data_IF_965100858252
#
_entry.id   IF_965100858252
#
_cell.length_a   1.000
_cell.length_b   1.000
_cell.length_c   1.000
_cell.angle_alpha   90.00
_cell.angle_beta   90.00
_cell.angle_gamma   90.00
#
_symmetry.space_group_name_H-M   'P 1'
#
loop_
_entity.id
_entity.type
_entity.pdbx_description
1 polymer ?
#
# COMPACT_ATOMS: atom_id res chain seq x y z
N UNK A 1 -52.41 -66.17 1.14
CA UNK A 1 -51.30 -65.49 0.41
C UNK A 1 -51.29 -63.63 0.74
N UNK A 2 -50.71 -62.97 1.86
CA UNK A 2 -50.78 -61.99 2.31
C UNK A 2 -49.60 -61.06 1.33
N UNK A 3 -50.00 -60.35 0.60
CA UNK A 3 -48.49 -59.25 0.01
C UNK A 3 -48.61 -57.65 1.17
N UNK A 4 -47.56 -58.28 1.41
CA UNK A 4 -47.08 -56.45 2.26
C UNK A 4 -46.58 -55.65 1.29
N UNK A 5 -46.71 -54.69 0.59
CA UNK A 5 -46.67 -53.40 0.02
C UNK A 5 -45.56 -52.76 0.99
N UNK A 6 -44.28 -52.83 1.03
CA UNK A 6 -43.01 -51.56 0.99
C UNK A 6 -43.33 -50.06 0.50
N UNK A 7 -43.76 -49.20 1.30
CA UNK A 7 -43.56 -48.04 0.82
C UNK A 7 -42.13 -47.37 1.17
N UNK A 8 -41.37 -47.05 0.01
CA UNK A 8 -40.06 -46.24 -0.02
C UNK A 8 -40.37 -45.08 0.36
N UNK A 9 -40.42 -44.22 1.41
CA UNK A 9 -40.48 -43.24 1.58
C UNK A 9 -39.20 -42.37 0.70
N UNK A 10 -38.94 -41.82 -0.04
CA UNK A 10 -37.50 -40.75 -1.12
C UNK A 10 -37.94 -39.40 0.54
N UNK A 11 -36.94 -39.16 1.08
CA UNK A 11 -36.79 -38.03 1.55
C UNK A 11 -35.27 -37.06 0.43
N UNK A 12 -36.56 -36.62 0.11
CA UNK A 12 -35.80 -35.09 -0.82
C UNK A 12 -35.29 -34.12 0.47
N UNK A 13 -33.80 -34.22 0.55
CA UNK A 13 -33.13 -33.19 1.05
C UNK A 13 -33.13 -31.91 0.59
N UNK A 14 -33.98 -31.03 0.21
CA UNK A 14 -33.53 -29.44 0.04
C UNK A 14 -32.19 -29.13 0.63
N UNK A 15 -31.13 -29.04 -0.16
CA UNK A 15 -30.00 -27.88 -0.08
C UNK A 15 -30.35 -26.56 -0.40
N UNK A 16 -30.91 -25.89 0.70
CA UNK A 16 -30.65 -24.81 0.53
C UNK A 16 -29.24 -24.01 0.86
N UNK A 17 -29.02 -23.75 -0.37
CA UNK A 17 -27.64 -22.91 -0.73
C UNK A 17 -27.96 -21.65 -0.49
N UNK A 18 -27.44 -21.30 0.47
CA UNK A 18 -27.88 -19.71 1.51
C UNK A 18 -26.82 -19.03 0.45
N UNK A 19 -27.12 -18.60 -0.80
CA UNK A 19 -26.53 -17.19 -1.66
C UNK A 19 -26.30 -16.29 -0.49
N UNK A 20 -25.40 -16.43 0.36
CA UNK A 20 -24.42 -15.06 1.39
C UNK A 20 -25.05 -13.61 0.26
N UNK A 21 -25.64 -13.02 0.12
CA UNK A 21 -25.41 -11.69 -0.76
C UNK A 21 -24.42 -11.05 -0.42
N UNK A 22 -23.16 -10.67 -0.93
CA UNK A 22 -22.38 -10.22 -0.70
C UNK A 22 -22.57 -8.88 -0.74
N UNK A 23 -21.78 -7.71 0.45
CA UNK A 23 -22.14 -6.84 0.92
C UNK A 23 -21.80 -5.81 -0.34
N UNK A 24 -23.09 -4.84 -0.32
CA UNK A 24 -22.93 -3.64 -1.93
C UNK A 24 -21.75 -2.39 -0.81
N UNK A 25 -21.07 -2.08 -1.54
CA UNK A 25 -20.38 -1.19 -1.79
C UNK A 25 -20.68 -0.02 -2.53
N UNK A 26 -20.60 1.26 -1.92
CA UNK A 26 -21.09 2.41 -2.39
C UNK A 26 -19.77 2.65 -3.25
N UNK A 27 -18.52 2.65 -2.97
CA UNK A 27 -17.12 2.82 -3.41
C UNK A 27 -16.26 1.74 -3.53
N UNK A 28 -14.91 1.53 -4.25
CA UNK A 28 -14.15 0.80 -4.26
C UNK A 28 -13.35 1.07 -3.13
N UNK A 29 -13.14 2.27 -2.52
CA UNK A 29 -12.34 2.25 -0.80
C UNK A 29 -13.44 1.75 0.02
N UNK A 30 -14.52 1.92 -0.18
CA UNK A 30 -15.23 1.03 0.91
C UNK A 30 -15.10 -0.54 1.18
N UNK A 31 -15.00 -0.83 0.26
CA UNK A 31 -14.69 -2.60 -0.15
C UNK A 31 -13.42 -2.64 -0.10
N UNK A 32 -12.41 -1.53 0.13
CA UNK A 32 -10.86 -2.57 0.37
C UNK A 32 -10.88 -2.13 1.99
N UNK A 33 -11.55 -1.14 2.35
CA UNK A 33 -11.44 -0.63 4.15
C UNK A 33 -12.08 -1.71 4.72
N UNK A 34 -13.31 -2.40 4.44
CA UNK A 34 -14.00 -3.59 5.02
C UNK A 34 -12.97 -4.90 4.87
N UNK A 35 -12.25 -4.64 3.63
CA UNK A 35 -11.20 -6.31 3.84
C UNK A 35 -10.17 -6.14 4.91
N UNK A 36 -9.73 -4.75 4.71
CA UNK A 36 -8.71 -4.51 5.65
C UNK A 36 -9.12 -4.56 7.42
N UNK A 37 -10.45 -4.23 7.58
CA UNK A 37 -11.20 -4.42 9.02
C UNK A 37 -11.26 -5.94 9.22
N UNK A 38 -11.65 -6.57 8.17
CA UNK A 38 -11.79 -8.27 8.70
C UNK A 38 -11.10 -9.15 8.95
N UNK A 39 -10.58 -9.32 10.31
CA UNK A 39 -9.68 -10.30 10.44
C UNK A 39 -9.75 -11.54 9.95
N UNK A 40 -10.35 -12.33 9.35
CA UNK A 40 -10.73 -13.63 8.37
C UNK A 40 -10.73 -13.00 7.13
N UNK A 41 -10.52 -12.03 6.69
CA UNK A 41 -10.06 -11.93 5.45
C UNK A 41 -8.77 -12.31 4.95
N UNK A 42 -8.91 -12.78 3.91
CA UNK A 42 -7.95 -13.26 3.25
C UNK A 42 -7.36 -12.60 1.85
N UNK A 43 -8.26 -11.61 2.15
CA UNK A 43 -7.94 -10.34 0.79
C UNK A 43 -6.42 -9.99 1.15
N UNK A 44 -5.55 -9.83 -0.43
CA UNK A 44 -4.43 -9.48 0.14
C UNK A 44 -4.18 -8.18 -0.99
N UNK A 45 -3.98 -6.64 -0.31
CA UNK A 45 -4.15 -5.36 -0.50
C UNK A 45 -2.83 -5.37 -1.61
N UNK A 46 -2.81 -4.60 -3.11
CA UNK A 46 -1.45 -4.49 -3.88
C UNK A 46 -1.81 -3.16 -3.61
N UNK A 47 -0.22 -2.81 -3.51
CA UNK A 47 0.30 -1.38 -3.16
C UNK A 47 1.08 -1.10 -3.76
N UNK A 48 0.82 -0.57 -5.10
CA UNK A 48 2.04 0.25 -6.27
C UNK A 48 2.84 1.37 -5.61
N UNK A 49 4.12 1.25 -5.62
CA UNK A 49 5.49 1.91 -4.84
C UNK A 49 5.26 3.02 -6.21
N UNK A 50 4.98 4.25 -5.55
CA UNK A 50 5.01 5.50 -6.67
C UNK A 50 4.04 5.34 -8.10
N UNK A 51 3.27 4.30 -7.87
CA UNK A 51 2.54 4.35 -9.28
C UNK A 51 2.97 3.67 -10.14
N UNK A 52 2.02 3.11 -11.14
CA UNK A 52 3.11 2.20 -12.68
C UNK A 52 4.28 2.71 -12.99
N UNK A 53 5.08 3.14 -12.10
CA UNK A 53 6.10 4.12 -13.17
C UNK A 53 7.15 3.09 -14.19
N UNK A 54 6.66 1.94 -14.34
CA UNK A 54 7.36 0.96 -15.10
C UNK A 54 7.16 1.52 -16.28
N UNK A 55 6.06 1.71 -16.76
CA UNK A 55 4.73 2.17 -17.72
C UNK A 55 4.70 3.58 -18.05
N UNK A 56 5.03 4.81 -16.78
CA UNK A 56 4.32 6.21 -16.84
C UNK A 56 5.61 6.37 -15.64
N UNK A 57 5.90 8.24 -15.70
CA UNK A 57 6.72 9.02 -14.83
C UNK A 57 5.95 8.48 -13.71
N UNK A 58 6.83 7.96 -12.67
CA UNK A 58 6.90 7.77 -10.86
C UNK A 58 6.02 9.10 -11.02
N UNK A 59 5.06 9.05 -9.59
CA UNK A 59 4.65 9.77 -8.76
C UNK A 59 3.63 10.95 -9.60
N UNK A 60 3.11 10.04 -10.67
CA UNK A 60 2.57 11.05 -11.64
C UNK A 60 0.55 10.49 -11.94
N UNK A 61 -0.26 11.33 -12.08
CA UNK A 61 -1.43 10.92 -12.54
C UNK A 61 -1.35 9.89 -13.10
N UNK A 62 -0.91 9.75 -14.59
CA UNK A 62 -0.89 8.74 -15.53
C UNK A 62 -0.60 7.31 -15.02
N UNK A 63 0.38 7.37 -13.99
CA UNK A 63 1.08 6.05 -12.86
C UNK A 63 -0.34 5.44 -12.47
N UNK A 64 -1.40 6.50 -11.80
CA UNK A 64 -1.91 6.25 -10.67
C UNK A 64 -3.35 5.89 -11.34
N UNK A 65 -3.84 6.50 -12.66
CA UNK A 65 -4.75 6.08 -13.66
C UNK A 65 -4.16 4.85 -13.50
N UNK A 66 -3.11 4.42 -14.30
CA UNK A 66 -3.45 2.87 -14.50
C UNK A 66 -3.30 2.32 -13.43
N UNK A 67 -2.48 2.33 -12.29
CA UNK A 67 -2.76 1.06 -11.14
C UNK A 67 -4.45 0.72 -10.69
N UNK A 68 -5.45 2.42 -11.02
CA UNK A 68 -6.85 2.23 -10.66
C UNK A 68 -7.30 1.13 -12.16
N UNK A 69 -7.21 1.46 -13.15
CA UNK A 69 -7.38 0.41 -14.26
C UNK A 69 -7.33 -0.76 -14.15
N UNK A 70 -5.75 -1.32 -13.54
CA UNK A 70 -5.46 -2.76 -12.96
C UNK A 70 -5.94 -2.90 -11.98
N UNK A 71 -6.96 -2.50 -11.10
CA UNK A 71 -7.69 -2.88 -9.98
C UNK A 71 -6.62 -3.18 -8.55
N UNK A 72 -5.91 -2.30 -8.48
CA UNK A 72 -4.70 -2.04 -7.93
C UNK A 72 -5.59 -1.39 -6.67
N UNK A 73 -4.97 -1.59 -5.08
CA UNK A 73 -5.69 -1.37 -4.17
C UNK A 73 -5.66 0.14 -3.43
N UNK A 74 -3.78 0.42 -3.36
CA UNK A 74 -3.09 1.29 -2.88
C UNK A 74 -2.05 1.91 -3.65
N UNK A 75 -2.25 3.20 -4.16
CA UNK A 75 -0.93 4.38 -4.50
C UNK A 75 -0.13 4.67 -3.35
N UNK A 76 1.13 4.21 -3.28
CA UNK A 76 2.38 4.82 -2.40
C UNK A 76 2.88 5.85 -3.10
N UNK A 77 3.12 7.15 -2.32
CA UNK A 77 3.49 8.34 -3.52
C UNK A 77 4.15 9.51 -2.31
N UNK A 78 5.41 9.88 -3.31
CA UNK A 78 6.18 10.99 -2.13
C UNK A 78 6.08 12.12 -2.40
N UNK A 79 6.08 12.84 -1.40
CA UNK A 79 5.77 14.41 -1.10
C UNK A 79 7.01 15.03 -0.77
N UNK A 80 7.08 16.42 -1.89
CA UNK A 80 8.23 17.25 -2.01
C UNK A 80 7.01 18.75 -1.45
N UNK A 81 8.15 19.85 -0.67
CA UNK A 81 6.93 21.23 -0.77
C UNK A 81 7.72 21.97 -1.01
N UNK A 82 7.00 22.94 -2.32
CA UNK A 82 7.83 24.18 -3.06
C UNK A 82 8.17 25.38 -2.43
N UNK A 83 8.68 26.45 -3.21
CA UNK A 83 9.01 28.02 -2.12
C UNK A 83 7.80 28.69 -1.80
N UNK A 84 6.45 28.28 -2.68
CA UNK A 84 5.54 29.07 -2.47
C UNK A 84 4.54 28.04 -1.52
N UNK A 85 4.65 26.86 -0.82
CA UNK A 85 4.51 25.58 0.23
C UNK A 85 3.03 25.45 -0.79
N UNK A 86 3.48 24.46 -1.57
CA UNK A 86 2.47 23.59 -2.38
C UNK A 86 3.18 22.31 -2.23
N UNK A 87 2.41 21.38 -1.67
CA UNK A 87 2.85 19.91 -1.49
C UNK A 87 2.65 19.82 -3.20
N UNK A 88 3.92 18.78 -3.46
CA UNK A 88 4.01 18.25 -4.95
C UNK A 88 4.37 16.81 -4.67
N UNK A 89 3.82 16.08 -5.82
CA UNK A 89 4.75 14.55 -5.74
C UNK A 89 5.98 14.59 -6.54
N UNK A 90 6.85 14.25 -5.31
CA UNK A 90 8.74 13.97 -5.73
C UNK A 90 9.09 13.20 -4.63
N UNK A 91 9.86 12.43 -5.20
CA UNK A 91 10.54 11.52 -4.54
C UNK A 91 12.17 12.23 -3.76
N UNK A 92 12.77 12.58 -5.13
CA UNK A 92 14.03 13.23 -4.77
C UNK A 92 13.83 14.69 -4.62
N UNK A 93 14.99 15.36 -3.23
CA UNK A 93 14.95 16.75 -3.17
C UNK A 93 14.86 17.28 -4.51
N UNK A 94 15.49 17.16 -5.42
CA UNK A 94 15.84 17.87 -6.60
C UNK A 94 14.52 16.96 -7.84
N UNK A 95 14.65 17.91 -8.59
CA UNK A 95 13.36 17.66 -9.81
C UNK A 95 14.51 16.91 -11.12
N UNK A 96 15.79 16.80 -10.98
CA UNK A 96 16.42 16.30 -11.70
C UNK A 96 16.84 15.14 -12.47
N UNK A 97 15.93 14.49 -11.87
CA UNK A 97 15.85 12.88 -11.87
C UNK A 97 14.48 12.33 -12.75
N UNK A 98 13.54 13.30 -12.03
CA UNK A 98 12.13 13.05 -12.56
C UNK A 98 11.47 13.71 -13.98
N UNK A 99 12.32 14.97 -13.55
CA UNK A 99 12.34 15.92 -14.96
C UNK A 99 13.26 16.50 -15.78
N UNK A 100 12.59 17.32 -16.48
CA UNK A 100 13.75 18.23 -17.48
C UNK A 100 14.34 19.42 -17.32
N UNK A 101 14.16 19.49 -15.76
CA UNK A 101 14.64 20.96 -14.88
C UNK A 101 16.13 20.53 -14.14
N UNK A 102 16.54 21.50 -13.31
CA UNK A 102 17.53 21.27 -12.67
C UNK A 102 17.65 22.06 -10.99
N UNK A 103 17.72 21.80 -10.14
CA UNK A 103 18.15 22.51 -8.70
C UNK A 103 16.68 21.29 -7.72
N UNK A 104 16.71 22.48 -6.84
CA UNK A 104 15.98 21.69 -5.63
C UNK A 104 14.30 21.97 -5.78
N UNK A 105 13.53 21.17 -5.29
CA UNK A 105 11.68 21.43 -5.71
C UNK A 105 11.66 22.53 -4.80
N UNK A 106 12.42 22.91 -3.76
CA UNK A 106 12.10 24.41 -2.79
C UNK A 106 12.49 25.47 -3.04
N UNK A 107 13.18 25.30 -4.67
CA UNK A 107 13.42 26.39 -5.55
C UNK A 107 12.65 27.06 -6.11
N UNK A 108 11.92 25.73 -6.68
CA UNK A 108 10.27 26.21 -7.64
C UNK A 108 9.25 26.80 -7.10
N UNK A 109 8.45 27.52 -7.19
CA UNK A 109 7.27 28.00 -7.16
C UNK A 109 6.71 26.72 -8.27
N UNK A 110 5.11 26.38 -7.76
CA UNK A 110 4.20 25.94 -8.13
C UNK A 110 4.20 25.72 -10.05
N UNK A 111 3.77 27.26 -10.44
CA UNK A 111 3.79 28.03 -11.83
C UNK A 111 5.25 27.41 -12.42
N UNK A 112 6.31 27.34 -11.66
CA UNK A 112 7.60 27.36 -12.36
C UNK A 112 8.06 25.65 -12.53
N UNK A 113 7.59 25.08 -11.59
CA UNK A 113 7.53 23.59 -11.54
C UNK A 113 6.76 22.78 -12.77
N UNK A 114 5.27 23.63 -12.77
CA UNK A 114 4.53 23.03 -13.81
C UNK A 114 4.66 23.15 -14.99
N UNK A 115 6.01 24.32 -15.18
CA UNK A 115 6.65 23.87 -16.70
C UNK A 115 7.08 23.05 -17.04
N UNK A 116 8.04 22.06 -16.22
CA UNK A 116 8.87 21.04 -16.21
C UNK A 116 7.87 19.70 -16.40
N UNK A 117 8.47 19.28 -17.69
CA UNK A 117 8.31 18.17 -18.49
C UNK A 117 8.37 16.53 -17.57
N UNK A 118 8.04 15.81 -16.54
CA UNK A 118 8.41 14.71 -16.16
C UNK A 118 8.63 13.40 -17.38
N UNK A 119 9.90 12.91 -16.81
CA UNK A 119 10.51 11.51 -17.02
C UNK A 119 10.23 10.37 -16.76
N UNK A 120 9.90 9.75 -17.95
CA UNK A 120 9.90 7.93 -17.58
C UNK A 120 10.80 7.47 -17.16
N UNK A 121 11.25 6.15 -17.08
CA UNK A 121 11.96 5.03 -16.77
C UNK A 121 13.21 5.16 -17.74
N UNK A 122 14.67 5.05 -17.65
CA UNK A 122 15.24 5.46 -18.85
C UNK A 122 15.51 6.77 -19.01
N UNK A 123 15.06 7.55 -18.37
CA UNK A 123 15.04 8.95 -19.16
C UNK A 123 14.51 9.82 -19.55
N UNK A 124 13.32 9.25 -20.21
CA UNK A 124 12.53 9.33 -21.52
C UNK A 124 11.55 10.86 -21.07
N UNK A 125 11.69 12.02 -21.33
CA UNK A 125 11.26 12.96 -21.71
C UNK A 125 9.55 12.97 -22.21
N UNK A 126 8.66 12.80 -21.68
CA UNK A 126 7.29 13.11 -21.76
C UNK A 126 7.16 14.75 -22.38
N UNK A 127 6.12 14.23 -23.36
CA UNK A 127 5.55 15.95 -24.02
C UNK A 127 4.25 16.47 -22.56
N UNK A 128 3.64 15.68 -22.31
CA UNK A 128 2.14 16.37 -21.73
C UNK A 128 2.15 16.28 -20.08
N UNK A 129 2.82 15.06 -19.34
CA UNK A 129 2.86 14.63 -18.09
C UNK A 129 3.79 16.00 -17.05
N UNK A 130 3.15 16.04 -16.28
CA UNK A 130 3.84 17.48 -14.94
C UNK A 130 3.67 17.08 -13.58
N UNK A 131 4.41 17.79 -13.50
CA UNK A 131 4.20 17.12 -12.18
C UNK A 131 3.22 17.16 -10.80
N UNK A 132 2.42 16.27 -10.59
CA UNK A 132 0.98 16.72 -9.65
C UNK A 132 1.47 17.56 -8.54
N UNK A 133 0.05 18.14 -8.17
CA UNK A 133 0.37 18.41 -6.40
C UNK A 133 -0.05 17.42 -5.44
N UNK A 134 0.16 17.32 -4.70
CA UNK A 134 -0.74 16.47 -3.82
C UNK A 134 -2.23 15.93 -3.73
N UNK A 135 -3.26 17.92 -3.93
CA UNK A 135 -4.32 17.80 -4.31
C UNK A 135 -4.42 17.27 -5.45
N UNK A 136 -4.04 17.26 -6.49
CA UNK A 136 -4.39 16.57 -7.75
C UNK A 136 -4.48 14.95 -7.62
N UNK A 137 -3.47 14.52 -6.98
CA UNK A 137 -3.17 12.84 -6.51
C UNK A 137 -4.27 12.85 -6.23
N UNK A 138 -4.90 13.16 -4.93
CA UNK A 138 -6.17 12.83 -3.68
C UNK A 138 -7.38 13.02 -4.55
N UNK A 139 -7.41 14.39 -5.30
CA UNK A 139 -8.55 13.82 -6.33
C UNK A 139 -8.80 13.23 -7.25
N UNK A 140 -7.75 12.53 -7.60
CA UNK A 140 -7.60 11.48 -8.53
C UNK A 140 -7.73 10.06 -7.18
N UNK A 141 -7.61 9.57 -6.59
CA UNK A 141 -7.50 8.47 -5.78
C UNK A 141 -9.00 8.90 -4.98
N UNK A 142 -9.85 9.57 -4.78
CA UNK A 142 -10.75 9.57 -3.91
C UNK A 142 -11.93 8.96 -4.24
N UNK A 143 -12.55 7.47 -3.79
CA UNK A 143 -13.35 6.93 -3.78
C UNK A 143 -13.13 5.85 -4.72
N UNK A 144 -11.71 5.77 -5.26
CA UNK A 144 -11.29 4.86 -5.93
C UNK A 144 -10.10 3.68 -5.15
N UNK A 145 -9.20 4.35 -4.89
CA UNK A 145 -8.42 3.31 -4.43
C UNK A 145 -7.19 4.28 -3.44
N UNK A 146 -6.86 3.56 -2.34
CA UNK A 146 -6.00 4.08 -1.27
C UNK A 146 -5.20 5.05 -1.29
N UNK A 147 -4.57 5.58 -0.48
CA UNK A 147 -3.70 6.50 -0.68
C UNK A 147 -2.36 6.04 0.87
N UNK A 148 -1.29 6.05 0.79
CA UNK A 148 0.15 5.85 1.08
C UNK A 148 1.13 6.62 0.82
N UNK A 149 1.04 8.14 1.95
CA UNK A 149 2.10 8.56 1.83
C UNK A 149 3.47 8.74 2.51
N UNK A 150 4.79 8.36 1.59
CA UNK A 150 5.79 8.20 2.17
C UNK A 150 6.18 10.04 2.06
N UNK A 151 7.53 9.83 2.56
CA UNK A 151 8.05 11.10 2.58
C UNK A 151 7.48 12.29 3.99
N UNK A 152 6.73 12.45 4.64
CA UNK A 152 5.45 13.28 4.49
C UNK A 152 5.75 13.38 6.21
N UNK A 153 6.76 13.15 7.00
CA UNK A 153 6.61 13.36 8.45
C UNK A 153 6.94 14.60 9.08
N UNK A 154 7.31 15.44 7.99
CA UNK A 154 7.70 17.31 8.01
C UNK A 154 6.20 17.50 7.55
N UNK A 155 5.33 17.14 6.81
CA UNK A 155 4.23 17.89 6.63
C UNK A 155 3.00 17.06 6.91
N UNK A 156 2.84 16.42 7.96
CA UNK A 156 1.66 15.75 8.73
C UNK A 156 0.11 16.66 8.92
N UNK A 157 0.85 18.03 9.02
CA UNK A 157 -0.30 19.45 9.47
C UNK A 157 -0.94 19.27 7.29
N UNK A 158 -0.03 19.94 6.85
CA UNK A 158 -0.88 19.88 5.59
C UNK A 158 -1.28 18.69 4.76
N UNK A 159 -0.95 18.00 5.17
CA UNK A 159 -1.72 16.62 4.45
C UNK A 159 -3.11 16.05 5.21
N UNK A 160 -3.01 16.23 6.85
CA UNK A 160 -4.26 16.00 7.24
C UNK A 160 -5.32 17.21 6.81
N UNK A 161 -4.87 18.53 7.11
CA UNK A 161 -5.60 19.18 6.78
C UNK A 161 -6.54 19.35 5.32
N UNK A 162 -5.84 19.14 3.77
CA UNK A 162 -6.15 18.53 2.62
C UNK A 162 -6.99 17.58 2.75
N UNK A 163 -6.53 16.04 3.81
CA UNK A 163 -7.82 15.11 3.15
C UNK A 163 -8.52 15.21 4.25
N UNK A 164 -9.15 16.26 5.19
CA UNK A 164 -10.17 16.52 6.22
C UNK A 164 -10.91 17.66 5.26
N UNK A 165 -9.93 18.64 4.17
CA UNK A 165 -10.96 19.57 3.08
C UNK A 165 -11.66 18.49 2.25
N UNK A 166 -11.25 17.57 1.69
CA UNK A 166 -11.17 16.81 0.78
C UNK A 166 -12.14 15.81 1.07
N UNK A 167 -12.98 15.32 2.47
CA UNK A 167 -13.31 14.48 3.14
C UNK A 167 -13.00 13.11 2.63
N UNK A 168 -11.39 12.91 3.22
CA UNK A 168 -10.55 11.59 2.71
C UNK A 168 -9.99 11.39 3.79
N UNK A 169 -9.84 11.64 5.25
CA UNK A 169 -9.34 11.23 5.79
C UNK A 169 -9.42 9.74 6.55
N UNK A 170 -9.94 9.27 6.24
CA UNK A 170 -10.11 7.55 6.44
C UNK A 170 -9.24 6.49 5.03
N UNK A 171 -9.08 7.40 3.56
CA UNK A 171 -8.53 6.66 2.81
C UNK A 171 -7.24 7.28 3.05
N UNK A 172 -6.73 7.98 3.64
CA UNK A 172 -5.23 8.47 3.39
C UNK A 172 -4.17 7.52 4.82
N UNK A 173 -3.32 6.88 4.53
CA UNK A 173 -2.60 6.08 5.34
C UNK A 173 -1.12 6.90 5.08
N UNK A 174 -0.56 7.38 6.25
CA UNK A 174 0.97 7.65 6.91
C UNK A 174 1.98 6.52 7.37
N UNK A 175 3.01 6.37 6.56
CA UNK A 175 3.85 5.74 7.64
C UNK A 175 5.55 6.50 7.96
N UNK A 176 5.73 6.04 8.36
CA UNK A 176 7.59 6.10 9.03
C UNK A 176 7.98 5.88 10.32
N UNK A 177 9.53 5.90 10.92
CA UNK A 177 9.95 5.38 11.68
C UNK A 177 10.18 6.46 13.26
N UNK A 178 9.25 7.01 13.32
CA UNK A 178 9.45 7.73 14.50
C UNK A 178 9.05 6.97 15.28
N UNK A 179 9.37 7.49 16.85
CA UNK A 179 8.64 6.90 18.09
C UNK A 179 7.23 6.72 18.46
N UNK A 180 6.43 5.85 19.03
CA UNK A 180 5.34 6.29 19.02
C UNK A 180 4.87 7.41 20.18
N UNK A 181 5.66 7.60 21.00
CA UNK A 181 4.84 9.41 21.69
C UNK A 181 5.88 10.59 20.68
N UNK A 182 6.45 10.57 19.69
CA UNK A 182 6.55 11.22 18.59
C UNK A 182 5.01 11.14 17.74
N UNK A 183 4.55 10.18 16.98
CA UNK A 183 3.95 9.88 16.37
C UNK A 183 2.31 10.47 17.09
N UNK A 184 2.34 10.38 18.74
CA UNK A 184 1.42 10.79 19.63
C UNK A 184 1.54 11.91 19.25
N UNK A 185 2.19 12.86 19.76
CA UNK A 185 2.14 14.41 19.79
C UNK A 185 2.00 15.24 18.50
N UNK A 186 2.82 14.43 17.00
CA UNK A 186 2.06 14.96 16.09
C UNK A 186 0.30 14.86 15.68
N UNK A 187 -0.22 13.98 16.27
CA UNK A 187 -1.29 13.89 16.36
C UNK A 187 -2.45 14.06 16.96
N UNK A 188 -1.89 14.50 18.28
CA UNK A 188 -2.26 15.04 19.27
C UNK A 188 -3.46 16.66 18.93
N UNK A 189 -2.60 17.39 17.84
CA UNK A 189 -3.83 19.07 17.73
C UNK A 189 -4.85 18.54 16.54
N UNK A 190 -5.11 17.09 16.25
CA UNK A 190 -5.99 16.62 15.03
C UNK A 190 -7.44 16.36 15.85
N UNK A 191 -8.79 16.27 15.51
CA UNK A 191 -9.77 15.79 15.68
C UNK A 191 -9.78 14.58 14.92
N UNK A 192 -9.65 14.90 13.52
CA UNK A 192 -9.68 13.56 12.85
C UNK A 192 -8.05 13.09 11.98
N UNK A 193 -7.68 12.07 12.96
CA UNK A 193 -6.18 11.74 12.73
C UNK A 193 -6.52 10.42 11.23
N UNK A 194 -5.04 10.88 10.40
CA UNK A 194 -4.88 9.79 9.36
C UNK A 194 -4.26 8.80 9.89
N UNK A 195 -5.06 7.30 9.43
CA UNK A 195 -4.30 6.34 9.72
C UNK A 195 -2.74 6.17 9.28
N UNK A 196 -2.17 5.63 10.41
CA UNK A 196 -0.55 5.32 10.86
C UNK A 196 -0.18 4.44 10.68
N UNK A 197 1.20 3.60 10.10
CA UNK A 197 1.93 2.98 9.82
C UNK A 197 3.00 3.11 10.49
N UNK A 198 3.67 2.16 11.59
CA UNK A 198 5.35 2.25 11.20
C UNK A 198 5.92 1.65 10.27
N UNK A 199 7.42 2.08 9.94
CA UNK A 199 8.17 1.18 9.08
C UNK A 199 9.09 0.54 10.15
N UNK A 200 9.37 -0.73 10.02
CA UNK A 200 10.42 -1.74 10.76
C UNK A 200 11.44 -2.06 9.84
N UNK A 201 12.45 -1.91 9.95
CA UNK A 201 14.13 -1.94 9.58
C UNK A 201 14.28 -3.62 10.52
N UNK A 202 13.83 -4.35 10.51
CA UNK A 202 14.27 -5.83 11.40
C UNK A 202 15.19 -6.27 11.66
N UNK A 203 16.02 -6.00 11.02
CA UNK A 203 17.21 -6.65 11.39
C UNK A 203 18.49 -5.03 11.37
N UNK A 204 17.45 -4.24 12.29
CA UNK A 204 18.99 -2.74 12.78
C UNK A 204 17.82 -2.89 14.31
N UNK A 205 19.27 -2.62 14.54
CA UNK A 205 18.64 -2.56 16.28
C UNK A 205 17.49 -0.76 16.60
N UNK A 206 17.58 -0.20 16.02
CA UNK A 206 16.62 1.05 15.76
C UNK A 206 15.39 0.22 15.35
N UNK A 207 15.09 -0.39 14.44
CA UNK A 207 13.92 -0.84 13.91
C UNK A 207 13.54 -1.94 15.09
N UNK A 208 14.53 -2.72 15.34
CA UNK A 208 13.85 -3.70 16.70
C UNK A 208 13.18 -3.39 17.58
N UNK A 209 13.92 -2.04 18.26
CA UNK A 209 13.33 -1.45 19.26
C UNK A 209 12.45 -0.60 19.02
N UNK A 210 11.97 -0.30 18.14
CA UNK A 210 10.61 0.36 17.66
C UNK A 210 9.38 -0.50 17.83
N UNK A 211 9.79 -1.40 17.18
CA UNK A 211 8.71 -2.77 17.30
C UNK A 211 8.54 -4.02 18.57
N UNK A 212 9.73 -3.67 19.01
CA UNK A 212 9.03 -3.94 20.99
C UNK A 212 8.42 -3.35 21.46
N UNK A 213 9.11 -1.57 21.10
CA UNK A 213 8.55 -0.45 22.13
C UNK A 213 6.35 -0.46 21.73
N UNK A 214 6.21 -1.17 20.35
CA UNK A 214 4.82 -1.11 20.48
C UNK A 214 4.34 -2.66 21.13
N UNK A 215 5.10 -3.86 20.85
CA UNK A 215 4.98 -5.05 21.60
C UNK A 215 4.07 -4.80 22.86
N UNK A 216 5.42 -4.25 23.37
CA UNK A 216 5.47 -3.87 25.14
C UNK A 216 4.20 -2.64 25.68
N UNK A 217 4.38 -2.12 25.26
CA UNK A 217 3.26 -1.07 25.38
C UNK A 217 1.86 -1.48 25.00
N UNK A 218 1.86 -2.74 24.19
CA UNK A 218 0.25 -2.78 23.59
C UNK A 218 -0.37 -2.39 23.02
N UNK A 219 0.70 -0.79 22.01
CA UNK A 219 -0.36 -0.69 21.02
C UNK A 219 -0.15 -1.22 19.85
N UNK A 220 -1.44 -1.45 19.11
CA UNK A 220 -1.74 -2.24 17.91
C UNK A 220 -1.85 -1.44 16.58
N UNK A 221 -1.17 -0.73 15.82
CA UNK A 221 -1.05 -0.07 14.25
C UNK A 221 -1.87 -0.98 13.41
N UNK A 222 -2.29 -0.17 12.66
CA UNK A 222 -3.59 -1.04 11.25
C UNK A 222 -2.65 -2.32 10.89
N UNK A 223 -0.99 -2.01 10.76
CA UNK A 223 -0.09 -2.74 10.07
C UNK A 223 1.08 -2.14 10.64
N UNK A 224 2.45 -3.08 9.67
CA UNK A 224 3.50 -2.97 10.22
C UNK A 224 4.38 -2.91 8.89
N UNK A 225 5.09 -2.00 8.45
CA UNK A 225 5.71 -2.21 7.22
C UNK A 225 7.18 -2.38 7.53
N UNK A 226 7.31 -3.95 7.13
CA UNK A 226 8.53 -4.33 7.94
C UNK A 226 9.50 -4.77 6.76
N UNK A 227 10.56 -4.08 6.79
CA UNK A 227 12.11 -4.03 5.99
C UNK A 227 12.99 -5.23 6.23
N UNK A 228 13.33 -6.06 5.48
CA UNK A 228 14.42 -6.79 6.08
C UNK A 228 15.73 -7.42 5.12
N UNK A 229 16.76 -7.36 4.86
CA UNK A 229 17.58 -7.69 4.14
C UNK A 229 18.15 -9.27 4.00
N UNK A 230 17.47 -10.39 4.78
CA UNK A 230 18.19 -11.48 5.05
C UNK A 230 17.12 -12.22 6.06
N UNK A 231 16.69 -13.24 5.87
CA UNK A 231 15.74 -14.50 6.47
C UNK A 231 16.35 -14.74 7.59
N UNK A 232 15.61 -14.69 8.13
CA UNK A 232 15.90 -15.44 9.87
C UNK A 232 15.16 -15.09 10.93
N UNK A 233 15.77 -15.37 12.29
CA UNK A 233 14.93 -15.68 13.41
C UNK A 233 14.09 -14.11 13.88
N UNK A 234 14.62 -13.20 13.75
CA UNK A 234 14.51 -11.83 13.99
C UNK A 234 13.15 -11.52 13.17
N UNK A 235 12.87 -11.69 11.51
CA UNK A 235 12.04 -11.78 10.79
C UNK A 235 10.93 -12.73 11.44
N UNK A 236 11.10 -14.02 11.61
CA UNK A 236 9.94 -14.80 11.96
C UNK A 236 9.72 -14.72 13.36
N UNK A 237 10.32 -14.24 14.49
CA UNK A 237 9.53 -13.88 15.63
C UNK A 237 8.71 -12.35 15.03
N UNK A 238 9.37 -11.29 14.74
CA UNK A 238 8.31 -10.45 14.16
C UNK A 238 7.56 -10.83 13.20
N UNK A 239 7.34 -11.43 12.52
CA UNK A 239 6.08 -12.09 11.81
C UNK A 239 5.22 -12.35 12.89
N UNK A 240 5.55 -13.84 13.42
CA UNK A 240 4.77 -14.03 14.76
C UNK A 240 4.00 -13.03 15.61
N UNK A 241 5.05 -12.21 16.25
CA UNK A 241 4.53 -11.02 16.89
C UNK A 241 3.23 -10.11 16.34
N UNK A 242 3.24 -9.73 15.24
CA UNK A 242 2.25 -9.04 14.54
C UNK A 242 1.09 -9.73 14.40
N UNK A 243 0.82 -10.88 13.90
CA UNK A 243 -0.40 -12.02 14.28
C UNK A 243 -0.87 -11.64 15.37
N UNK A 244 0.04 -12.24 16.01
CA UNK A 244 -0.48 -12.42 17.79
C UNK A 244 -0.92 -11.46 17.69
N UNK A 245 -0.28 -9.57 17.54
CA UNK A 245 -1.51 -8.42 17.82
C UNK A 245 -2.09 -8.43 17.23
N UNK A 246 -2.81 -9.20 16.08
CA UNK A 246 -4.10 -8.86 15.47
C UNK A 246 -3.65 -7.73 14.27
N UNK A 247 -2.28 -7.23 14.35
CA UNK A 247 -2.12 -6.42 13.23
C UNK A 247 -1.88 -7.08 11.83
N UNK A 248 -1.43 -5.99 10.48
CA UNK A 248 -0.99 -6.34 9.41
C UNK A 248 -0.05 -6.36 9.16
N UNK A 249 0.88 -7.99 8.38
CA UNK A 249 1.96 -7.72 7.85
C UNK A 249 1.93 -7.30 6.39
N UNK A 250 2.71 -6.35 6.39
CA UNK A 250 3.20 -5.02 5.15
C UNK A 250 4.12 -5.62 4.73
N UNK A 251 4.74 -6.05 3.39
CA UNK A 251 5.88 -6.56 2.80
C UNK A 251 5.92 -5.66 1.57
N UNK A 252 7.48 -5.10 1.32
CA UNK A 252 8.00 -4.56 0.00
C UNK A 252 8.81 -5.52 -0.78
N UNK A 253 8.34 -5.63 -1.85
CA UNK A 253 9.05 -6.90 -3.32
C UNK A 253 10.18 -6.02 -4.23
N UNK A 254 10.19 -4.46 -3.91
CA UNK A 254 10.63 -3.68 -5.01
C UNK A 254 12.13 -4.09 -5.05
N UNK A 255 13.14 -3.89 -4.23
CA UNK A 255 14.45 -4.39 -3.92
C UNK A 255 15.10 -5.73 -3.03
N UNK A 256 16.14 -6.14 -3.21
CA UNK A 256 16.38 -7.10 -2.60
C UNK A 256 16.84 -6.61 -0.93
N UNK A 257 17.33 -5.60 -0.53
CA UNK A 257 17.73 -4.97 0.70
C UNK A 257 15.89 -4.79 1.47
N UNK A 258 15.07 -4.81 0.90
CA UNK A 258 13.83 -5.03 2.22
C UNK A 258 13.00 -6.23 1.88
N UNK A 259 13.37 -6.65 1.49
CA UNK A 259 12.68 -8.38 1.16
C UNK A 259 13.51 -9.71 1.63
N UNK A 260 14.38 -9.49 2.07
CA UNK A 260 15.25 -10.73 2.57
C UNK A 260 16.04 -11.56 1.92
N UNK A 261 16.50 -10.23 0.55
CA UNK A 261 17.72 -10.64 -0.05
C UNK A 261 17.55 -10.90 -1.81
N UNK A 262 18.50 -11.42 -2.46
CA UNK A 262 18.76 -11.42 -3.76
C UNK A 262 17.52 -12.38 -3.84
N UNK A 263 16.97 -12.59 -4.96
CA UNK A 263 15.53 -13.54 -5.56
C UNK A 263 14.19 -13.56 -4.76
N UNK A 264 14.21 -12.86 -3.97
CA UNK A 264 12.92 -12.52 -3.56
C UNK A 264 12.01 -10.97 -3.65
N UNK A 265 12.43 -10.48 -4.67
CA UNK A 265 12.50 -9.54 -5.25
C UNK A 265 11.89 -9.63 -6.59
N UNK A 266 11.06 -7.88 -7.06
CA UNK A 266 9.93 -8.33 -8.39
C UNK A 266 10.69 -8.67 -9.82
N UNK A 267 12.59 -8.16 -9.72
CA UNK A 267 13.03 -8.25 -10.77
C UNK A 267 13.08 -9.97 -10.71
N UNK A 268 13.83 -10.83 -9.90
CA UNK A 268 13.53 -12.13 -9.98
C UNK A 268 12.05 -13.06 -10.15
N UNK A 269 11.31 -12.54 -9.72
CA UNK A 269 9.97 -12.71 -10.58
C UNK A 269 9.63 -12.90 -11.46
N UNK A 270 10.15 -11.98 -12.53
CA UNK A 270 10.14 -11.51 -13.95
C UNK A 270 11.04 -13.14 -14.02
N UNK A 271 11.97 -13.12 -13.69
CA UNK A 271 13.08 -14.10 -14.55
C UNK A 271 12.72 -15.58 -13.94
N UNK A 272 11.85 -15.86 -12.91
CA UNK A 272 10.98 -17.17 -12.15
C UNK A 272 10.43 -17.61 -13.36
N UNK A 273 10.57 -19.38 -13.51
CA UNK A 273 9.64 -20.06 -14.13
C UNK A 273 7.91 -19.42 -14.00
N UNK A 274 7.63 -19.48 -12.57
CA UNK A 274 6.03 -18.76 -12.50
C UNK A 274 6.89 -17.98 -11.16
N UNK A 275 6.00 -16.77 -10.92
CA UNK A 275 6.06 -15.33 -9.79
C UNK A 275 5.57 -16.37 -9.28
N UNK A 276 5.21 -17.19 -8.57
CA UNK A 276 4.41 -18.09 -7.23
C UNK A 276 5.63 -18.61 -6.70
N UNK A 277 6.71 -18.81 -7.12
CA UNK A 277 8.17 -18.76 -6.73
C UNK A 277 8.83 -17.91 -5.77
N UNK A 278 8.39 -16.54 -5.99
CA UNK A 278 8.95 -15.64 -5.25
C UNK A 278 7.65 -15.17 -4.55
N UNK A 279 6.33 -14.61 -4.95
CA UNK A 279 5.67 -14.16 -4.06
C UNK A 279 4.98 -15.32 -3.02
N UNK A 280 5.03 -16.39 -3.12
CA UNK A 280 4.25 -17.44 -2.44
C UNK A 280 4.40 -17.60 -1.48
N UNK A 281 5.98 -16.84 -1.26
CA UNK A 281 6.39 -16.98 0.64
C UNK A 281 5.94 -16.09 1.33
N UNK A 282 5.57 -15.15 0.74
CA UNK A 282 4.86 -13.40 1.15
C UNK A 282 3.37 -14.20 1.78
N UNK A 283 2.63 -14.70 0.77
CA UNK A 283 1.34 -15.11 1.45
C UNK A 283 1.41 -16.15 2.32
N UNK A 284 2.15 -17.01 2.42
CA UNK A 284 2.96 -18.27 3.83
C UNK A 284 2.79 -17.21 5.11
N UNK A 285 4.09 -16.76 4.74
CA UNK A 285 4.35 -15.67 6.00
C UNK A 285 3.24 -14.57 6.20
N UNK A 286 1.64 -14.96 5.79
CA UNK A 286 0.69 -14.01 6.33
C UNK A 286 0.54 -12.72 5.95
N UNK A 287 1.14 -12.12 4.38
CA UNK A 287 1.00 -10.84 4.46
C UNK A 287 0.07 -10.39 3.47
N UNK A 288 -0.59 -9.41 4.27
CA UNK A 288 -2.07 -8.74 3.40
C UNK A 288 -2.09 -7.27 3.08
N UNK A 289 -0.55 -6.92 2.76
CA UNK A 289 -0.44 -5.84 2.21
C UNK A 289 1.01 -5.67 1.20
N UNK A 290 0.90 -5.92 0.03
CA UNK A 290 2.45 -6.04 -0.96
C UNK A 290 2.67 -4.89 -1.36
N UNK A 291 3.33 -4.04 -1.32
CA UNK A 291 4.13 -3.27 -1.54
C UNK A 291 4.85 -3.54 -3.18
N UNK A 292 4.94 -2.94 -4.30
CA UNK A 292 5.57 -3.56 -5.59
C UNK A 292 5.90 -3.03 -6.64
N UNK A 293 6.66 -2.72 -7.05
CA UNK A 293 7.15 -1.88 -8.48
C UNK A 293 6.64 -2.75 -9.72
N UNK A 294 5.80 -4.11 -9.53
CA UNK A 294 4.84 -4.83 -10.83
C UNK A 294 4.22 -5.13 -10.38
N UNK A 295 2.64 -4.27 -9.86
CA UNK A 295 1.40 -4.28 -9.48
C UNK A 295 0.59 -4.92 -10.59
N UNK A 296 0.67 -5.25 -11.58
CA UNK A 296 0.24 -6.14 -12.58
C UNK A 296 -0.05 -7.44 -12.35
N UNK A 297 1.63 -7.85 -12.46
CA UNK A 297 2.31 -8.66 -11.87
C UNK A 297 1.70 -9.52 -10.37
N UNK A 298 1.71 -9.04 -9.52
CA UNK A 298 1.08 -9.39 -7.94
C UNK A 298 -0.20 -9.70 -8.41
N UNK A 299 -0.97 -8.29 -8.98
CA UNK A 299 -2.86 -8.70 -9.08
C UNK A 299 -3.07 -10.53 -9.79
N UNK A 300 -1.91 -10.54 -10.90
CA UNK A 300 -2.42 -11.35 -11.88
C UNK A 300 -2.20 -12.76 -10.61
N UNK A 301 -1.05 -12.75 -9.74
CA UNK A 301 -0.45 -13.81 -9.29
C UNK A 301 -1.89 -13.93 -7.92
N UNK A 302 -2.19 -13.13 -7.35
CA UNK A 302 -3.05 -12.66 -6.44
C UNK A 302 -4.54 -13.70 -6.83
N UNK A 303 -4.97 -13.15 -8.20
CA UNK A 303 -5.95 -13.38 -8.61
C UNK A 303 -6.16 -15.10 -8.78
N UNK A 304 -5.22 -15.41 -9.25
CA UNK A 304 -4.66 -16.85 -9.53
C UNK A 304 -4.83 -17.71 -8.49
N UNK A 305 -4.65 -17.02 -7.04
CA UNK A 305 -4.34 -17.94 -5.98
C UNK A 305 -6.49 -17.69 -5.18
N UNK A 306 -6.92 -16.78 -5.63
CA UNK A 306 -8.27 -16.07 -5.58
C UNK A 306 -8.06 -15.73 -3.76
N UNK A 307 -6.80 -14.91 -4.11
CA UNK A 307 -6.83 -13.78 -3.13
C UNK A 307 -6.47 -12.58 -3.33
N UNK A 308 -7.23 -11.87 -4.21
CA UNK A 308 -7.51 -10.49 -5.13
C UNK A 308 -8.92 -10.64 -6.16
N UNK A 309 -9.56 -9.85 -6.55
CA UNK A 309 -10.24 -9.90 -7.50
C UNK A 309 -10.37 -8.86 -8.82
#
# INVERSE_FOLDING_TARGET
>A
MKITKFLIAACASLVFASCAQQPEYATRVEKILAELKDPNSDYVLVISHRGDWRNYPENSIPAIESLIRMGGDMMELDVKMTSDSVLVLMHDKTVNRMTNGKGLVSDYTLDSLKKLRMRRAHNVTTDSTRVPTLREAFLCCKDRILINVDHAADYYKEIVELAEELDMTGQVLMKGSKSIDQVAADMAPYKNNLLYMPIININQEKGQKLFYDYVERGIVPLAFEVCWKKNGEDMDKCVEEIHKMGSILWVNTFWPSVCGGYGNDDDAAIDAPNPADVYGQYIEMGARMIQTDRPQMVLDYLRSIGRHD
#
